data_IF_787903966121
#
_entry.id   IF_787903966121
#
_cell.length_a   1.000
_cell.length_b   1.000
_cell.length_c   1.000
_cell.angle_alpha   90.00
_cell.angle_beta   90.00
_cell.angle_gamma   90.00
#
_symmetry.space_group_name_H-M   'P 1'
#
loop_
_entity.id
_entity.type
_entity.pdbx_description
1 polymer ?
#
# COMPACT_ATOMS: atom_id res chain seq x y z
N UNK A 1 5.95 -27.54 9.64
CA UNK A 1 5.04 -26.18 9.01
C UNK A 1 4.36 -25.03 10.18
N UNK A 2 5.51 -24.27 10.55
CA UNK A 2 5.78 -22.80 11.35
C UNK A 2 4.66 -21.92 10.65
N UNK A 3 3.32 -21.50 11.02
CA UNK A 3 2.71 -20.81 10.32
C UNK A 3 2.82 -19.37 10.17
N UNK A 4 3.06 -19.10 8.87
CA UNK A 4 3.38 -17.34 8.99
C UNK A 4 2.36 -16.57 9.87
N UNK A 5 2.56 -16.12 11.57
CA UNK A 5 1.44 -16.03 12.33
C UNK A 5 2.59 -14.01 12.17
N UNK A 6 2.09 -13.45 11.41
CA UNK A 6 3.04 -11.93 11.49
C UNK A 6 2.50 -11.07 10.21
N UNK A 7 1.68 -11.79 9.12
CA UNK A 7 1.12 -10.52 8.01
C UNK A 7 -0.62 -9.93 7.78
N UNK A 8 -0.26 -9.17 8.92
CA UNK A 8 -1.81 -8.35 9.22
C UNK A 8 -1.72 -7.37 8.01
N UNK A 9 -1.65 -7.11 6.80
CA UNK A 9 -1.99 -6.24 5.97
C UNK A 9 -2.68 -7.14 4.97
N UNK A 10 -2.59 -8.04 4.92
CA UNK A 10 -3.46 -9.18 3.62
C UNK A 10 -4.99 -9.38 4.20
N UNK A 11 -5.21 -9.40 5.48
CA UNK A 11 -6.84 -9.25 5.97
C UNK A 11 -7.63 -8.01 5.16
N UNK A 12 -7.00 -7.08 4.46
CA UNK A 12 -7.90 -5.48 4.38
C UNK A 12 -8.24 -5.59 2.92
N UNK A 13 -7.94 -6.08 2.13
CA UNK A 13 -7.83 -5.72 0.43
C UNK A 13 -9.43 -6.63 -0.12
N UNK A 14 -10.12 -7.50 0.43
CA UNK A 14 -11.18 -8.21 0.02
C UNK A 14 -12.05 -8.11 1.12
N UNK A 15 -13.17 -7.03 0.48
CA UNK A 15 -14.55 -6.89 1.04
C UNK A 15 -15.24 -5.94 0.11
N UNK A 16 -15.88 -6.16 -0.96
CA UNK A 16 -16.97 -5.58 -1.38
C UNK A 16 -18.04 -5.76 -0.93
N UNK A 17 -18.48 -5.34 -0.02
CA UNK A 17 -20.16 -5.70 0.19
C UNK A 17 -21.02 -4.54 -0.47
N UNK A 18 -21.81 -5.28 -1.40
CA UNK A 18 -23.15 -4.82 -2.23
C UNK A 18 -24.29 -4.14 -1.05
N UNK A 19 -24.17 -3.06 -1.30
CA UNK A 19 -24.97 -1.84 -0.50
C UNK A 19 -26.70 -2.09 -1.48
N UNK A 20 -27.15 -2.42 -0.97
CA UNK A 20 -28.85 -2.46 -1.15
C UNK A 20 -29.14 -1.48 -1.44
N UNK A 21 -29.89 -0.48 -2.15
CA UNK A 21 -30.51 0.41 -3.15
C UNK A 21 -32.06 0.65 -2.27
N UNK A 22 -31.72 1.27 -1.32
CA UNK A 22 -32.67 2.03 -0.35
C UNK A 22 -32.99 3.77 -0.60
N UNK A 23 -34.11 4.28 -0.77
CA UNK A 23 -33.58 5.82 -1.40
C UNK A 23 -33.57 6.43 -0.19
N UNK A 24 -32.44 7.58 0.10
CA UNK A 24 -32.11 8.43 1.53
C UNK A 24 -32.41 9.57 0.77
N UNK A 25 -32.84 10.01 2.14
CA UNK A 25 -33.27 11.76 1.90
C UNK A 25 -31.70 12.52 2.24
N UNK A 26 -31.98 13.36 1.24
CA UNK A 26 -30.77 14.69 0.42
C UNK A 26 -30.28 14.79 2.35
N UNK A 27 -30.50 14.99 3.27
CA UNK A 27 -30.12 14.96 4.46
C UNK A 27 -29.13 14.24 4.97
N UNK A 28 -28.68 13.09 4.85
CA UNK A 28 -27.09 12.47 5.29
C UNK A 28 -26.06 12.51 4.20
N UNK A 29 -25.02 14.52 4.61
CA UNK A 29 -23.60 14.50 4.35
C UNK A 29 -23.27 12.93 4.70
N UNK A 30 -22.98 11.68 4.04
CA UNK A 30 -22.09 11.13 3.69
C UNK A 30 -20.84 11.40 4.46
N UNK A 31 -20.71 11.12 5.99
CA UNK A 31 -19.20 11.64 6.46
C UNK A 31 -18.40 10.53 6.44
N UNK A 32 -17.48 10.71 5.25
CA UNK A 32 -16.64 9.59 4.80
C UNK A 32 -15.69 8.86 5.69
N UNK A 33 -15.57 7.77 6.04
CA UNK A 33 -14.91 7.25 7.21
C UNK A 33 -13.40 6.51 6.32
N UNK A 34 -12.42 7.33 7.61
CA UNK A 34 -11.11 6.77 7.05
C UNK A 34 -10.06 6.12 7.97
N UNK A 35 -9.42 5.19 7.42
CA UNK A 35 -8.82 4.19 8.57
C UNK A 35 -7.29 4.77 8.30
N UNK A 36 -7.18 5.60 9.59
CA UNK A 36 -5.45 5.67 9.57
C UNK A 36 -4.82 4.59 10.60
N UNK A 37 -3.73 4.45 10.45
CA UNK A 37 -2.49 3.50 11.16
C UNK A 37 -1.76 4.80 12.21
N UNK A 38 -1.53 4.77 13.20
CA UNK A 38 -1.12 5.85 13.95
C UNK A 38 -0.18 4.94 14.99
N UNK A 39 1.36 5.31 14.94
CA UNK A 39 2.24 4.00 15.19
C UNK A 39 2.05 2.51 15.05
N UNK A 40 1.11 2.16 14.16
CA UNK A 40 0.77 0.80 13.62
C UNK A 40 -0.46 0.46 14.01
N UNK A 41 -1.20 1.22 14.82
CA UNK A 41 -1.84 1.43 15.37
C UNK A 41 -3.76 1.92 14.69
N UNK A 42 -4.78 0.59 14.81
CA UNK A 42 -5.92 1.69 13.35
C UNK A 42 -6.14 2.11 14.05
N UNK A 43 -7.23 3.53 13.54
CA UNK A 43 -7.93 4.32 14.03
C UNK A 43 -8.89 4.85 12.83
N UNK A 44 -9.90 5.10 13.24
CA UNK A 44 -11.24 5.70 12.51
C UNK A 44 -11.32 6.94 12.82
N UNK A 45 -10.74 7.86 11.64
CA UNK A 45 -11.55 9.23 11.63
C UNK A 45 -12.23 9.70 10.79
N UNK A 46 -13.39 10.42 11.56
CA UNK A 46 -14.93 10.65 10.80
C UNK A 46 -14.86 11.85 11.03
N UNK A 47 -14.41 13.45 10.00
CA UNK A 47 -13.95 14.12 10.14
C UNK A 47 -13.88 14.42 8.86
N UNK A 48 -14.02 16.35 8.93
CA UNK A 48 -13.31 17.03 7.56
C UNK A 48 -11.72 16.53 7.19
N UNK A 49 -11.79 15.83 6.42
CA UNK A 49 -10.56 15.01 6.07
C UNK A 49 -9.59 16.11 5.88
N UNK A 50 -10.02 16.98 4.94
CA UNK A 50 -9.17 18.13 4.83
C UNK A 50 -8.35 18.94 5.26
N UNK A 51 -8.95 19.58 6.57
CA UNK A 51 -8.61 19.92 8.05
C UNK A 51 -8.03 18.97 8.43
N UNK A 52 -8.06 17.45 8.37
CA UNK A 52 -7.29 16.70 9.37
C UNK A 52 -6.07 16.85 8.95
N UNK A 53 -5.81 16.83 7.69
CA UNK A 53 -4.49 16.39 6.47
C UNK A 53 -3.75 17.94 6.64
N UNK A 54 -4.52 18.65 6.86
CA UNK A 54 -3.45 20.15 7.23
C UNK A 54 -2.31 20.03 8.37
N UNK A 55 -2.81 18.86 9.65
CA UNK A 55 -2.32 19.28 10.53
C UNK A 55 -0.82 17.87 9.94
N UNK A 56 -0.76 18.01 9.15
CA UNK A 56 0.47 16.75 8.62
C UNK A 56 0.93 17.07 7.76
N UNK A 57 2.26 16.59 7.70
CA UNK A 57 3.17 16.94 6.04
C UNK A 57 2.68 15.26 5.15
N UNK A 58 2.46 15.91 4.48
CA UNK A 58 1.41 15.06 3.30
C UNK A 58 2.90 14.44 2.76
N UNK A 59 3.28 13.23 2.55
CA UNK A 59 4.01 12.06 1.76
C UNK A 59 2.99 11.14 1.32
N UNK A 60 3.33 11.39 0.12
CA UNK A 60 2.63 10.75 -1.01
C UNK A 60 3.45 9.34 -1.50
N UNK A 61 3.36 7.79 -1.55
CA UNK A 61 3.81 6.99 -1.72
C UNK A 61 2.84 5.73 -2.70
N UNK A 62 3.84 5.18 -3.71
CA UNK A 62 3.00 4.06 -4.23
C UNK A 62 3.97 2.69 -4.23
N UNK A 63 2.53 1.43 -4.64
CA UNK A 63 3.26 0.28 -4.41
C UNK A 63 2.32 -0.79 -4.94
N UNK A 64 2.93 -2.28 -4.92
CA UNK A 64 1.95 -3.41 -5.65
C UNK A 64 1.57 -4.04 -4.70
N UNK A 65 0.85 -5.04 -4.88
CA UNK A 65 0.34 -6.30 -5.22
C UNK A 65 0.39 -6.74 -6.30
N UNK A 66 1.96 -7.66 -6.46
CA UNK A 66 2.30 -8.25 -7.66
C UNK A 66 2.30 -9.90 -7.83
N UNK A 67 1.41 -10.39 -8.49
CA UNK A 67 1.09 -11.75 -8.98
C UNK A 67 2.08 -12.36 -10.14
N UNK A 68 2.42 -13.18 -10.12
CA UNK A 68 2.99 -13.90 -10.88
C UNK A 68 2.49 -14.92 -11.82
N UNK A 69 2.19 -15.55 -12.65
CA UNK A 69 1.57 -16.79 -13.49
C UNK A 69 0.99 -17.86 -12.65
N UNK A 70 2.45 -18.12 -11.40
CA UNK A 70 1.44 -18.94 -10.84
C UNK A 70 0.94 -18.90 -9.72
N UNK A 71 0.20 -17.54 -9.37
CA UNK A 71 -0.43 -16.67 -8.87
C UNK A 71 0.17 -16.55 -7.16
N UNK A 72 1.40 -16.75 -7.13
CA UNK A 72 2.23 -16.52 -5.88
C UNK A 72 2.23 -14.46 -5.73
N UNK A 73 2.35 -14.37 -4.58
CA UNK A 73 2.53 -13.07 -4.23
C UNK A 73 3.78 -12.42 -4.14
N UNK A 74 4.29 -11.68 -4.74
CA UNK A 74 5.89 -10.91 -4.44
C UNK A 74 6.15 -10.13 -3.13
N UNK A 75 6.68 -10.59 -2.53
CA UNK A 75 7.19 -10.01 -0.97
C UNK A 75 8.45 -9.62 -0.74
N UNK A 76 8.67 -8.18 -0.15
CA UNK A 76 9.64 -8.33 0.58
C UNK A 76 10.06 -8.62 2.27
N UNK A 77 11.10 -8.93 2.55
CA UNK A 77 11.67 -8.98 3.91
C UNK A 77 12.72 -7.88 4.32
N UNK A 78 11.90 -6.57 5.25
CA UNK A 78 12.59 -5.34 5.54
C UNK A 78 12.25 -5.38 7.16
N UNK A 79 12.83 -4.81 7.53
CA UNK A 79 13.34 -4.53 8.62
C UNK A 79 12.52 -5.44 9.87
N UNK A 80 12.87 -7.19 9.61
CA UNK A 80 12.63 -8.08 10.38
C UNK A 80 11.20 -8.57 10.07
N UNK A 81 10.48 -8.12 9.26
CA UNK A 81 8.89 -8.17 8.74
C UNK A 81 8.68 -8.10 7.18
N UNK A 82 8.07 -9.60 6.71
CA UNK A 82 7.61 -9.52 5.30
C UNK A 82 6.36 -8.23 4.86
N UNK A 83 6.64 -7.70 3.63
CA UNK A 83 5.90 -6.37 3.14
C UNK A 83 5.38 -6.06 1.98
N UNK A 84 4.76 -5.57 1.48
CA UNK A 84 4.74 -5.08 -0.12
C UNK A 84 5.49 -4.04 -0.13
N UNK A 85 6.24 -4.62 -1.83
CA UNK A 85 6.97 -3.54 -2.42
C UNK A 85 6.57 -2.44 -2.71
N UNK A 86 6.60 -1.34 -1.89
CA UNK A 86 6.54 0.25 -2.10
C UNK A 86 7.51 1.36 -1.83
N UNK A 87 7.36 2.41 -2.62
CA UNK A 87 7.98 3.69 -2.34
C UNK A 87 7.65 4.76 -2.48
N UNK A 88 8.64 5.73 -2.66
CA UNK A 88 7.76 7.42 -1.82
C UNK A 88 7.63 8.21 -3.85
N UNK A 89 6.49 8.77 -3.85
CA UNK A 89 6.51 9.19 -5.21
C UNK A 89 7.53 10.44 -5.55
N UNK A 90 7.99 10.58 -6.24
CA UNK A 90 8.61 11.49 -6.58
C UNK A 90 7.83 12.52 -7.21
N UNK A 91 8.91 13.47 -7.39
CA UNK A 91 8.37 15.20 -7.62
C UNK A 91 7.58 15.15 -9.47
N UNK A 92 7.20 15.35 -9.93
CA UNK A 92 6.53 15.12 -11.49
C UNK A 92 5.79 13.73 -11.88
N UNK A 93 5.81 12.52 -10.96
CA UNK A 93 5.80 11.86 -11.02
C UNK A 93 4.26 11.14 -10.96
N UNK A 94 4.08 10.68 -12.22
CA UNK A 94 2.71 10.15 -12.14
C UNK A 94 2.04 8.80 -11.04
N UNK A 95 1.21 8.46 -10.50
CA UNK A 95 1.75 7.90 -9.55
C UNK A 95 0.90 6.00 -9.56
N UNK A 96 0.90 5.81 -11.09
CA UNK A 96 0.95 4.70 -11.79
C UNK A 96 2.09 4.42 -11.86
N UNK A 97 3.30 5.22 -12.22
CA UNK A 97 4.67 4.87 -12.77
C UNK A 97 5.13 4.99 -11.99
N UNK A 98 5.33 5.74 -10.63
CA UNK A 98 6.05 5.50 -9.27
C UNK A 98 5.36 4.02 -8.43
N UNK A 99 4.38 3.35 -8.66
CA UNK A 99 4.36 2.02 -8.41
C UNK A 99 4.94 1.34 -8.63
N UNK A 100 4.90 0.90 -10.45
CA UNK A 100 5.49 0.02 -10.92
C UNK A 100 7.39 0.55 -10.94
N UNK A 101 7.65 1.28 -10.86
CA UNK A 101 9.12 1.83 -10.63
C UNK A 101 9.69 1.48 -9.07
N UNK A 102 8.75 1.93 -8.15
CA UNK A 102 9.43 0.80 -6.22
C UNK A 102 9.23 0.01 -6.62
N UNK A 103 8.31 -1.07 -7.07
CA UNK A 103 8.05 -2.54 -7.69
C UNK A 103 9.18 -2.98 -7.96
N UNK A 104 9.95 -2.30 -9.10
CA UNK A 104 11.26 -3.09 -9.84
C UNK A 104 11.90 -2.34 -9.40
N UNK A 105 12.16 -1.57 -8.62
CA UNK A 105 13.52 -0.79 -8.13
C UNK A 105 13.62 -1.89 -6.79
N UNK A 106 12.56 -2.08 -6.29
CA UNK A 106 13.23 -2.97 -4.83
C UNK A 106 12.92 -4.52 -4.73
N UNK A 107 12.44 -4.79 -5.72
CA UNK A 107 12.58 -6.32 -6.27
C UNK A 107 13.18 -6.65 -7.31
N UNK A 108 14.22 -6.08 -8.57
CA UNK A 108 14.68 -6.57 -9.16
C UNK A 108 13.57 -7.61 -10.87
N UNK A 109 12.40 -6.63 -10.56
CA UNK A 109 11.53 -7.19 -11.47
C UNK A 109 11.02 -6.04 -12.54
N UNK A 110 10.48 -6.94 -13.62
CA UNK A 110 9.93 -6.00 -14.66
C UNK A 110 8.86 -6.41 -15.38
N UNK A 111 8.33 -5.65 -16.05
CA UNK A 111 7.12 -6.02 -17.21
C UNK A 111 5.69 -5.96 -16.33
N UNK A 112 5.94 -4.74 -15.42
CA UNK A 112 4.26 -4.67 -14.43
C UNK A 112 3.47 -4.33 -15.60
N UNK A 113 2.22 -4.75 -15.27
CA UNK A 113 1.05 -4.39 -15.83
C UNK A 113 0.13 -4.23 -14.62
N UNK A 114 -0.20 -3.29 -14.52
CA UNK A 114 -1.54 -2.74 -13.51
C UNK A 114 -2.82 -2.97 -13.43
N UNK A 115 -3.76 -4.32 -13.15
CA UNK A 115 -4.71 -4.73 -13.54
C UNK A 115 -5.81 -3.99 -12.66
N UNK A 116 -5.88 -3.33 -11.28
CA UNK A 116 -6.68 -2.65 -10.74
C UNK A 116 -6.04 -1.90 -9.54
N UNK A 117 -7.17 -0.34 -9.55
CA UNK A 117 -6.36 0.15 -8.10
C UNK A 117 -7.00 -0.26 -6.86
N UNK A 118 -5.77 -0.63 -5.87
CA UNK A 118 -6.83 -0.95 -4.45
C UNK A 118 -6.83 0.10 -3.97
N UNK A 119 -7.40 0.36 -2.31
CA UNK A 119 -8.02 0.70 -1.36
C UNK A 119 -6.54 1.92 -0.89
N UNK A 120 -6.10 2.31 -0.84
CA UNK A 120 -5.22 3.51 0.03
C UNK A 120 -4.97 3.26 1.26
N UNK A 121 -3.75 3.56 1.85
CA UNK A 121 -3.36 3.04 3.00
C UNK A 121 -3.00 4.20 3.67
N UNK A 122 -3.21 5.01 5.29
CA UNK A 122 -2.83 5.82 5.52
C UNK A 122 -1.92 5.43 6.56
N UNK A 123 -0.60 6.60 7.23
CA UNK A 123 0.42 6.29 8.00
C UNK A 123 0.70 7.45 8.58
N UNK A 124 0.65 7.55 9.99
CA UNK A 124 1.00 8.61 10.81
C UNK A 124 1.85 8.48 11.58
N UNK A 125 2.88 8.79 11.61
CA UNK A 125 4.21 8.87 12.01
C UNK A 125 4.86 9.92 12.16
N UNK A 126 6.19 10.34 13.51
CA UNK A 126 6.79 11.74 13.78
C UNK A 126 8.41 10.94 13.07
N UNK A 127 8.69 12.22 12.25
CA UNK A 127 9.92 11.74 11.29
C UNK A 127 10.86 13.72 11.20
N UNK A 128 12.39 13.25 12.04
CA UNK A 128 12.78 14.72 12.59
C UNK A 128 11.73 15.52 13.36
N UNK A 129 11.11 15.39 14.61
CA UNK A 129 10.26 16.31 15.35
C UNK A 129 8.92 16.57 14.89
N UNK A 130 8.39 16.25 13.04
CA UNK A 130 7.13 16.99 12.36
C UNK A 130 6.77 15.46 12.01
N UNK A 131 5.23 15.91 12.63
CA UNK A 131 4.33 15.00 11.80
C UNK A 131 3.71 14.13 10.43
N UNK A 132 4.04 13.32 10.05
CA UNK A 132 3.71 13.19 8.68
C UNK A 132 2.47 12.26 8.68
N UNK A 133 1.64 12.29 7.46
CA UNK A 133 1.09 11.56 7.00
C UNK A 133 1.10 10.87 5.84
N UNK A 134 1.25 9.61 6.00
CA UNK A 134 2.01 8.93 4.51
C UNK A 134 0.76 8.07 3.45
N UNK A 135 0.44 8.99 2.51
CA UNK A 135 -0.58 7.72 2.19
C UNK A 135 0.38 7.21 0.89
N UNK A 136 -0.02 5.91 1.10
CA UNK A 136 0.18 5.14 0.33
C UNK A 136 -1.26 4.35 -1.11
N UNK A 137 -0.45 4.79 -2.45
CA UNK A 137 -1.30 3.71 -3.37
C UNK A 137 -1.10 2.60 -3.88
N UNK A 138 -2.01 1.87 -3.63
CA UNK A 138 -1.75 0.25 -4.06
C UNK A 138 -2.54 0.09 -5.32
N UNK A 139 -1.85 -1.17 -5.99
CA UNK A 139 -2.13 -1.31 -7.44
C UNK A 139 -1.83 -2.95 -7.08
N UNK A 140 -3.12 -3.62 -7.48
CA UNK A 140 -2.91 -4.74 -7.88
C UNK A 140 -2.52 -5.09 -9.46
N UNK A 141 -1.29 -5.70 -9.83
CA UNK A 141 -0.13 -6.19 -10.62
C UNK A 141 0.09 -7.46 -10.82
N UNK A 142 0.00 -7.82 -12.45
CA UNK A 142 0.94 -9.07 -12.89
C UNK A 142 2.34 -8.58 -13.62
N UNK A 143 2.90 -10.32 -13.50
CA UNK A 143 4.05 -10.00 -14.03
C UNK A 143 4.12 -11.47 -14.74
N UNK A 144 5.13 -11.65 -15.95
CA UNK A 144 5.60 -12.90 -16.72
C UNK A 144 7.17 -12.97 -16.30
N UNK A 145 7.75 -12.00 -15.52
CA UNK A 145 9.19 -12.03 -14.83
C UNK A 145 9.38 -13.30 -14.35
N UNK A 146 10.60 -14.13 -14.93
CA UNK A 146 11.05 -15.39 -14.64
C UNK A 146 12.89 -15.23 -14.22
N UNK A 147 12.69 -14.18 -14.36
CA UNK A 147 14.33 -13.69 -14.02
C UNK A 147 14.58 -13.77 -12.57
N UNK A 148 15.70 -13.14 -11.70
CA UNK A 148 16.29 -13.57 -9.95
C UNK A 148 15.72 -12.56 -9.52
N UNK A 149 15.24 -12.33 -8.53
CA UNK A 149 14.70 -11.64 -7.95
C UNK A 149 15.53 -10.91 -7.00
N UNK A 150 16.02 -8.97 -7.24
CA UNK A 150 16.91 -8.81 -6.54
C UNK A 150 16.33 -7.68 -5.44
N UNK A 151 16.97 -8.01 -4.12
CA UNK A 151 16.58 -7.15 -3.35
C UNK A 151 17.47 -6.05 -2.87
N UNK A 152 16.33 -4.19 -3.21
CA UNK A 152 17.56 -3.12 -3.18
C UNK A 152 17.84 -3.03 -1.54
N UNK A 153 19.11 -3.41 -1.41
CA UNK A 153 19.89 -3.79 0.25
C UNK A 153 19.82 -1.92 0.87
N UNK A 154 19.70 -1.12 -0.53
CA UNK A 154 19.89 0.36 0.50
C UNK A 154 18.55 1.12 1.17
N UNK A 155 17.69 0.42 0.94
CA UNK A 155 16.76 0.32 1.28
C UNK A 155 16.48 -0.60 2.74
N UNK A 156 17.10 -1.41 3.11
CA UNK A 156 17.15 -2.10 4.16
C UNK A 156 16.33 -3.76 3.76
N UNK A 157 15.89 -3.92 2.40
CA UNK A 157 15.31 -5.37 2.21
C UNK A 157 16.49 -6.40 2.37
N UNK A 158 16.54 -6.87 2.90
CA UNK A 158 17.21 -8.21 2.80
C UNK A 158 17.13 -9.35 1.82
N UNK A 159 15.40 -9.38 1.64
CA UNK A 159 14.71 -10.78 0.90
C UNK A 159 13.95 -10.35 -0.03
N UNK A 160 13.60 -10.77 -1.16
CA UNK A 160 12.50 -10.83 -2.25
C UNK A 160 11.96 -12.12 -2.17
N UNK A 161 10.78 -12.47 -2.26
CA UNK A 161 10.52 -13.86 -2.38
C UNK A 161 9.11 -13.93 -3.50
N UNK A 162 8.69 -14.40 -3.86
CA UNK A 162 7.15 -15.40 -4.41
C UNK A 162 6.66 -15.79 -3.06
N UNK A 163 5.57 -15.87 -2.84
CA UNK A 163 4.58 -16.36 -1.48
C UNK A 163 3.77 -16.59 -2.08
N UNK A 164 3.37 -17.85 -1.92
CA UNK A 164 1.65 -18.41 -1.87
C UNK A 164 1.05 -18.18 -1.20
#
# INVERSE_FOLDING_TARGET
MKGLSGCKIIAFICSKDLATCLPISISEIMTQKYKVFINNKPKIIVTDWKKFCAHYILIEAAGGLVYNREDELLMIFRNGKWDLPKGKKEEAEEIESCAKREVEEECGVSGLEITEKLIDTYHIYTHKGKKVLKRTYWFKMTTNFEGVLIPQTKEGITKVAWVK
#
